data_IF_574843861522
#
_entry.id   IF_574843861522
#
_cell.length_a   1.000
_cell.length_b   1.000
_cell.length_c   1.000
_cell.angle_alpha   90.00
_cell.angle_beta   90.00
_cell.angle_gamma   90.00
#
_symmetry.space_group_name_H-M   'P 1'
#
loop_
_entity.id
_entity.type
_entity.pdbx_description
1 polymer ?
#
# COMPACT_ATOMS: atom_id res chain seq x y z
N UNK A 1 -11.18 61.62 -9.42
CA UNK A 1 -10.96 60.77 -10.03
C UNK A 1 -9.49 60.81 -11.05
N UNK A 2 -8.41 61.27 -10.00
CA UNK A 2 -7.53 60.96 -10.72
C UNK A 2 -6.27 60.15 -9.32
N UNK A 3 -7.30 59.56 -8.25
CA UNK A 3 -6.16 59.14 -7.06
C UNK A 3 -6.19 57.19 -7.41
N UNK A 4 -7.37 56.45 -8.11
CA UNK A 4 -7.55 55.41 -8.76
C UNK A 4 -6.59 54.82 -9.49
N UNK A 5 -6.21 55.13 -10.06
CA UNK A 5 -5.19 54.78 -11.02
C UNK A 5 -4.05 54.43 -11.03
N UNK A 6 -3.35 54.97 -9.77
CA UNK A 6 -1.88 54.87 -9.45
C UNK A 6 -1.37 53.38 -8.66
N UNK A 7 -2.84 53.58 -8.19
CA UNK A 7 -3.02 52.26 -7.10
C UNK A 7 -2.64 50.97 -8.02
N UNK A 8 -3.35 50.82 -9.02
CA UNK A 8 -3.47 49.67 -9.72
C UNK A 8 -2.00 49.10 -10.66
N UNK A 9 -1.30 50.62 -11.07
CA UNK A 9 -0.08 50.62 -11.86
C UNK A 9 1.07 49.59 -10.87
N UNK A 10 1.11 49.93 -9.66
CA UNK A 10 1.79 49.55 -8.52
C UNK A 10 1.45 48.12 -7.88
N UNK A 11 0.17 47.79 -7.87
CA UNK A 11 -0.12 46.41 -7.50
C UNK A 11 0.20 45.57 -8.77
N UNK A 12 0.53 45.89 -10.03
CA UNK A 12 0.02 45.12 -11.06
C UNK A 12 2.50 44.62 -11.77
N UNK A 13 2.74 45.75 -11.13
CA UNK A 13 4.20 45.92 -11.20
C UNK A 13 4.67 44.76 -10.43
N UNK A 14 4.00 45.01 -8.74
CA UNK A 14 4.64 44.11 -8.17
C UNK A 14 4.30 42.55 -8.17
N UNK A 15 3.56 42.28 -8.81
CA UNK A 15 2.66 40.91 -8.76
C UNK A 15 3.60 40.43 -10.09
N UNK A 16 3.59 41.08 -11.15
CA UNK A 16 4.64 40.81 -12.00
C UNK A 16 6.21 40.32 -11.83
N UNK A 17 6.64 41.05 -11.05
CA UNK A 17 7.70 41.39 -10.34
C UNK A 17 8.37 39.71 -9.26
N UNK A 18 6.84 39.40 -8.42
CA UNK A 18 6.91 38.22 -7.83
C UNK A 18 7.09 36.98 -9.14
N UNK A 19 6.11 37.42 -9.80
CA UNK A 19 5.40 36.08 -10.96
C UNK A 19 7.02 35.58 -12.06
N UNK A 20 7.86 37.01 -12.11
CA UNK A 20 9.27 36.23 -12.61
C UNK A 20 10.05 36.12 -11.48
N UNK A 21 10.31 36.46 -10.60
CA UNK A 21 10.70 35.70 -9.27
C UNK A 21 10.87 34.37 -9.13
N UNK A 22 9.81 34.00 -9.11
CA UNK A 22 8.95 32.53 -8.61
C UNK A 22 9.59 32.04 -9.91
N UNK A 23 9.21 32.25 -11.16
CA UNK A 23 9.68 31.69 -12.40
C UNK A 23 10.88 31.12 -12.86
N UNK A 24 12.12 32.21 -12.25
CA UNK A 24 13.53 32.03 -12.16
C UNK A 24 13.89 31.24 -11.26
N UNK A 25 13.11 31.34 -9.83
CA UNK A 25 13.48 30.64 -8.69
C UNK A 25 13.53 28.91 -9.10
N UNK A 26 12.03 28.75 -9.86
CA UNK A 26 11.60 27.20 -10.01
C UNK A 26 12.55 26.85 -11.42
N UNK A 27 12.94 27.65 -11.97
CA UNK A 27 13.89 27.15 -13.30
C UNK A 27 15.39 27.03 -12.74
N UNK A 28 15.80 27.88 -11.77
CA UNK A 28 17.05 27.62 -11.20
C UNK A 28 16.93 26.28 -10.18
N UNK A 29 15.53 26.00 -9.70
CA UNK A 29 15.63 24.95 -8.43
C UNK A 29 15.62 23.72 -9.49
N UNK A 30 15.06 23.59 -10.91
CA UNK A 30 15.50 22.88 -11.74
C UNK A 30 16.64 22.30 -12.04
N UNK A 31 17.97 23.36 -12.49
CA UNK A 31 18.72 23.51 -12.89
C UNK A 31 19.64 22.73 -12.19
N UNK A 32 19.71 22.64 -10.91
CA UNK A 32 20.75 22.19 -9.94
C UNK A 32 20.15 20.85 -9.52
N UNK A 33 19.01 20.51 -9.34
CA UNK A 33 18.30 19.24 -9.39
C UNK A 33 19.18 18.12 -10.25
N UNK A 34 18.89 18.83 -11.75
CA UNK A 34 19.11 17.96 -13.04
C UNK A 34 20.65 17.65 -12.60
N UNK A 35 21.42 18.59 -11.85
CA UNK A 35 23.37 18.21 -11.54
C UNK A 35 23.20 16.89 -10.85
N UNK A 36 22.67 17.29 -9.53
CA UNK A 36 22.96 16.54 -9.02
C UNK A 36 22.46 15.13 -9.03
N UNK A 37 21.27 14.61 -9.90
CA UNK A 37 20.38 13.40 -10.26
C UNK A 37 21.59 13.07 -11.63
N UNK A 38 22.66 14.04 -12.62
CA UNK A 38 23.33 13.38 -12.89
C UNK A 38 24.63 12.73 -12.53
N UNK A 39 24.99 13.15 -11.40
CA UNK A 39 26.50 12.84 -10.32
C UNK A 39 25.57 11.97 -9.96
N UNK A 40 24.32 11.35 -9.05
CA UNK A 40 23.79 10.24 -8.56
C UNK A 40 24.31 9.15 -9.89
N UNK A 41 23.56 9.50 -10.92
CA UNK A 41 23.16 8.06 -12.07
C UNK A 41 24.70 8.06 -12.20
N UNK A 42 26.10 8.91 -12.79
CA UNK A 42 27.37 8.23 -12.96
C UNK A 42 27.82 7.62 -11.81
N UNK A 43 27.70 7.53 -10.23
CA UNK A 43 28.20 7.00 -9.47
C UNK A 43 27.42 5.52 -9.14
N UNK A 44 25.82 5.31 -10.12
CA UNK A 44 25.21 4.39 -9.73
C UNK A 44 25.61 3.79 -11.03
N UNK A 45 26.26 3.92 -12.10
CA UNK A 45 26.76 3.49 -13.88
C UNK A 45 27.71 2.72 -13.44
N UNK A 46 28.48 3.41 -12.15
CA UNK A 46 29.79 2.83 -11.38
C UNK A 46 31.00 3.64 -12.62
N UNK A 47 30.50 5.08 -12.91
CA UNK A 47 31.39 5.59 -13.69
C UNK A 47 32.25 6.21 -12.70
N UNK A 48 31.66 7.00 -11.34
CA UNK A 48 32.64 7.44 -10.31
C UNK A 48 32.44 6.43 -9.10
N UNK A 49 33.31 6.64 -8.67
CA UNK A 49 33.79 5.54 -7.78
C UNK A 49 34.51 6.39 -6.15
N UNK A 50 34.25 6.21 -5.34
CA UNK A 50 34.60 6.52 -3.93
C UNK A 50 36.21 6.62 -3.92
N UNK A 51 36.01 7.86 -3.72
CA UNK A 51 38.31 8.15 -3.95
C UNK A 51 38.30 9.21 -4.66
N UNK A 52 37.44 9.09 -6.28
CA UNK A 52 37.45 9.46 -7.20
C UNK A 52 37.49 11.16 -7.23
N UNK A 53 38.49 11.77 -7.93
CA UNK A 53 37.97 13.45 -7.99
C UNK A 53 37.09 13.43 -8.83
N UNK A 54 36.01 14.60 -9.20
CA UNK A 54 34.96 14.48 -9.35
C UNK A 54 35.32 16.16 -10.33
N UNK A 55 34.34 16.51 -11.02
CA UNK A 55 34.73 17.72 -12.04
C UNK A 55 34.36 18.56 -11.26
N UNK A 56 35.24 20.02 -11.28
CA UNK A 56 35.20 21.45 -10.71
C UNK A 56 34.28 21.74 -11.14
N UNK A 57 34.02 22.92 -9.73
CA UNK A 57 32.92 24.20 -10.15
C UNK A 57 32.37 24.36 -11.67
N UNK A 58 33.87 24.77 -12.04
CA UNK A 58 34.04 25.22 -13.46
C UNK A 58 33.70 24.32 -14.52
N UNK A 59 34.11 23.13 -14.25
CA UNK A 59 34.01 22.31 -16.21
C UNK A 59 32.11 21.47 -15.80
N UNK A 60 31.91 21.88 -14.30
CA UNK A 60 29.96 21.73 -14.50
C UNK A 60 29.90 22.67 -14.52
N UNK A 61 30.00 23.82 -14.51
CA UNK A 61 29.58 25.10 -14.78
C UNK A 61 29.49 25.27 -16.15
N UNK A 62 30.33 25.12 -17.18
CA UNK A 62 30.40 24.73 -18.49
C UNK A 62 29.87 23.39 -19.44
N UNK A 63 29.96 22.02 -18.45
CA UNK A 63 29.15 20.95 -18.99
C UNK A 63 27.52 21.41 -19.27
N UNK A 64 26.92 22.00 -18.17
CA UNK A 64 25.76 22.46 -17.89
C UNK A 64 24.95 23.80 -18.02
N UNK A 65 25.63 24.36 -18.86
CA UNK A 65 25.44 26.11 -18.89
C UNK A 65 24.66 26.37 -18.02
N UNK A 66 25.25 26.30 -16.77
CA UNK A 66 24.65 27.26 -15.72
C UNK A 66 25.76 27.53 -14.79
N UNK A 67 25.28 28.71 -13.80
CA UNK A 67 25.98 29.97 -13.00
C UNK A 67 27.16 28.73 -11.99
N UNK A 68 28.40 28.95 -11.59
CA UNK A 68 29.01 28.41 -10.48
C UNK A 68 28.41 28.57 -9.15
N UNK A 69 27.62 29.53 -9.06
CA UNK A 69 27.07 29.49 -7.56
C UNK A 69 25.66 28.37 -7.82
N UNK A 70 24.56 27.89 -9.16
CA UNK A 70 24.06 26.78 -9.14
C UNK A 70 24.94 25.50 -8.73
N UNK A 71 25.92 25.73 -9.53
CA UNK A 71 26.87 24.28 -9.24
C UNK A 71 27.33 24.25 -7.82
N UNK A 72 27.68 25.07 -7.09
CA UNK A 72 27.69 25.30 -5.81
C UNK A 72 27.03 24.69 -4.85
N UNK A 73 25.83 25.51 -4.90
CA UNK A 73 24.30 24.71 -4.55
C UNK A 73 24.21 23.35 -4.31
N UNK A 74 24.72 22.87 -5.78
CA UNK A 74 24.24 21.43 -5.91
C UNK A 74 25.67 20.72 -5.01
N UNK A 75 26.64 21.17 -5.28
CA UNK A 75 27.76 20.59 -4.50
C UNK A 75 27.42 20.52 -3.19
N UNK A 76 26.89 21.69 -2.92
CA UNK A 76 26.82 21.57 -1.30
C UNK A 76 25.41 20.65 -0.32
N UNK A 77 24.68 20.59 -1.38
CA UNK A 77 23.90 19.63 -1.05
C UNK A 77 24.26 18.20 -1.66
N UNK A 78 25.13 18.04 -2.80
CA UNK A 78 25.84 16.43 -2.45
C UNK A 78 26.64 15.90 -0.94
N UNK A 79 27.44 17.28 -0.79
CA UNK A 79 28.41 17.21 0.64
C UNK A 79 27.30 17.29 1.91
N UNK A 80 26.42 17.82 1.93
CA UNK A 80 25.20 17.45 2.99
C UNK A 80 24.63 16.48 2.90
N UNK A 81 24.35 15.80 1.53
CA UNK A 81 24.21 14.16 1.40
C UNK A 81 25.03 13.23 2.02
N UNK A 82 26.50 13.28 2.31
CA UNK A 82 27.60 12.73 2.28
C UNK A 82 28.11 11.91 0.74
N UNK A 83 27.50 12.59 0.00
CA UNK A 83 27.90 11.79 -1.75
C UNK A 83 29.07 12.18 -1.76
N UNK A 84 29.51 13.12 -1.57
CA UNK A 84 30.81 14.00 -2.00
C UNK A 84 31.30 14.72 -0.83
N UNK A 85 33.13 14.92 -0.73
CA UNK A 85 33.58 15.76 0.40
C UNK A 85 34.74 16.94 -0.52
N UNK A 86 34.61 17.95 0.21
CA UNK A 86 35.28 18.51 -0.55
C UNK A 86 36.71 18.81 0.77
N UNK A 87 37.88 18.88 -0.36
CA UNK A 87 39.57 18.59 0.67
C UNK A 87 40.16 19.98 0.04
N UNK A 88 40.34 20.63 1.08
CA UNK A 88 40.91 22.33 0.67
C UNK A 88 41.83 22.04 -0.16
N UNK A 89 41.70 22.84 -1.20
CA UNK A 89 43.05 23.14 -2.12
C UNK A 89 43.61 21.77 -2.89
N UNK A 90 42.21 20.80 -2.72
CA UNK A 90 42.21 19.89 -3.62
C UNK A 90 41.08 19.11 -4.66
N UNK A 91 40.16 19.86 -4.03
CA UNK A 91 39.04 19.60 -5.33
C UNK A 91 37.86 18.95 -4.12
N UNK A 92 36.62 18.39 -4.88
CA UNK A 92 35.88 17.62 -4.41
C UNK A 92 36.11 16.07 -5.16
N UNK A 93 35.98 15.22 -4.24
CA UNK A 93 35.99 13.66 -4.01
C UNK A 93 34.71 13.02 -3.66
N UNK A 94 34.41 11.97 -4.49
CA UNK A 94 33.40 11.03 -4.22
C UNK A 94 33.57 10.45 -3.11
N UNK A 95 32.96 10.43 -1.97
CA UNK A 95 32.78 9.96 -0.56
C UNK A 95 31.94 8.71 -0.44
N UNK A 96 30.99 8.64 -1.58
CA UNK A 96 29.74 7.49 -1.17
C UNK A 96 30.20 6.42 -2.05
N UNK A 97 30.53 5.51 -0.17
CA UNK A 97 30.52 4.36 -0.59
C UNK A 97 29.13 3.32 -0.44
N UNK A 98 28.63 3.20 -1.40
CA UNK A 98 27.03 2.28 -1.51
C UNK A 98 26.87 1.76 0.33
N UNK A 99 28.11 0.29 -0.20
CA UNK A 99 28.02 -0.31 0.84
C UNK A 99 28.48 0.15 2.22
N UNK A 100 29.12 1.19 2.77
CA UNK A 100 29.73 1.78 3.80
C UNK A 100 27.80 2.90 4.23
N UNK A 101 27.30 3.21 3.29
CA UNK A 101 26.67 4.05 3.84
C UNK A 101 24.91 2.94 4.09
N UNK A 102 24.99 1.65 2.93
CA UNK A 102 24.24 0.87 3.74
C UNK A 102 24.15 0.24 5.11
N UNK A 103 25.63 0.50 5.67
CA UNK A 103 25.87 -0.34 6.74
C UNK A 103 25.43 0.52 7.63
N UNK A 104 25.32 1.91 7.30
CA UNK A 104 24.70 3.04 8.35
C UNK A 104 23.10 3.31 8.12
N UNK A 105 22.43 3.19 6.87
CA UNK A 105 21.43 2.74 7.16
C UNK A 105 20.17 1.84 7.03
N UNK A 106 19.70 2.49 8.67
CA UNK A 106 19.47 0.99 9.46
C UNK A 106 17.59 1.67 9.80
N UNK A 107 17.16 2.24 8.39
CA UNK A 107 15.94 2.30 8.33
C UNK A 107 15.26 1.50 7.34
N UNK A 108 14.10 1.35 7.73
CA UNK A 108 12.71 0.32 6.66
C UNK A 108 11.68 1.32 7.00
N UNK A 109 11.24 1.99 5.56
CA UNK A 109 9.96 2.36 5.11
C UNK A 109 8.45 1.44 5.29
N UNK A 110 7.70 1.03 6.27
CA UNK A 110 6.79 0.66 6.51
C UNK A 110 5.58 1.32 5.73
N UNK A 111 4.92 1.02 4.97
CA UNK A 111 3.78 1.92 4.09
C UNK A 111 2.06 1.27 4.10
N UNK A 112 1.63 1.34 5.43
CA UNK A 112 0.06 0.40 5.64
C UNK A 112 -1.23 1.46 4.86
N UNK A 113 -1.82 0.32 4.64
CA UNK A 113 -3.05 1.27 4.51
C UNK A 113 -3.79 1.85 5.27
N UNK A 114 -4.24 1.31 6.98
CA UNK A 114 -5.26 1.70 7.55
C UNK A 114 -4.15 1.70 8.76
N UNK A 115 -4.20 2.74 9.92
CA UNK A 115 -3.97 3.03 11.57
C UNK A 115 -4.84 1.55 12.32
N UNK A 116 -5.91 1.16 11.95
CA UNK A 116 -7.09 0.44 13.11
C UNK A 116 -6.63 -0.57 13.50
N UNK A 117 -7.04 -0.75 14.47
CA UNK A 117 -6.53 -1.81 15.60
C UNK A 117 -7.08 -3.21 14.73
N UNK A 118 -7.05 -3.29 13.48
CA UNK A 118 -8.00 -4.84 12.98
C UNK A 118 -6.86 -5.80 12.79
N UNK A 119 -6.20 -6.13 11.62
CA UNK A 119 -4.83 -7.51 11.48
C UNK A 119 -3.67 -6.80 11.35
N UNK A 120 -3.15 -5.24 11.21
CA UNK A 120 -2.11 -4.54 10.60
C UNK A 120 -1.41 -4.93 12.07
N UNK A 121 -2.04 -3.97 13.71
CA UNK A 121 -0.56 -4.21 14.61
C UNK A 121 0.02 -5.73 14.67
N UNK A 122 -0.36 -6.73 14.49
CA UNK A 122 0.25 -7.93 14.56
C UNK A 122 1.05 -8.59 13.17
N UNK A 123 0.63 -7.50 11.68
CA UNK A 123 1.62 -7.90 10.29
C UNK A 123 2.76 -6.87 11.23
N UNK A 124 2.53 -5.51 11.68
CA UNK A 124 3.96 -4.94 12.24
C UNK A 124 4.47 -5.37 12.98
N UNK A 125 3.92 -5.68 13.93
CA UNK A 125 4.95 -6.43 14.94
C UNK A 125 5.39 -7.72 14.76
N UNK A 126 5.30 -8.82 13.80
CA UNK A 126 5.74 -9.16 12.91
C UNK A 126 7.07 -8.68 12.29
N UNK A 127 6.60 -7.68 11.47
CA UNK A 127 7.88 -6.90 10.60
C UNK A 127 8.99 -6.13 11.64
N UNK A 128 8.43 -5.62 12.93
CA UNK A 128 8.97 -4.81 13.97
C UNK A 128 10.63 -6.41 14.89
N UNK A 129 9.79 -7.38 14.70
CA UNK A 129 10.57 -7.90 15.55
C UNK A 129 11.59 -8.55 14.63
N UNK A 130 11.41 -8.89 13.16
CA UNK A 130 12.78 -9.16 12.27
C UNK A 130 13.72 -8.20 11.82
N UNK A 131 13.10 -7.20 11.95
CA UNK A 131 13.97 -5.77 11.96
C UNK A 131 14.91 -5.63 13.48
N UNK A 132 14.35 -5.59 14.51
CA UNK A 132 15.01 -5.28 16.01
C UNK A 132 16.14 -6.75 15.34
N UNK A 133 15.88 -7.61 15.53
CA UNK A 133 16.74 -9.12 15.28
C UNK A 133 17.72 -8.44 14.34
N UNK A 134 17.54 -7.99 12.95
CA UNK A 134 18.85 -7.24 12.27
C UNK A 134 19.79 -5.85 12.44
N UNK A 135 19.07 -5.59 13.41
CA UNK A 135 19.51 -4.24 13.85
C UNK A 135 18.94 -2.59 12.60
N UNK A 136 17.85 -3.36 12.27
CA UNK A 136 16.85 -2.43 11.16
C UNK A 136 15.87 -1.27 12.42
N UNK A 137 15.38 -0.51 11.79
CA UNK A 137 14.40 0.35 12.76
C UNK A 137 13.41 0.09 11.83
N UNK A 138 11.88 0.24 11.73
CA UNK A 138 10.71 0.50 11.59
C UNK A 138 10.21 2.02 11.10
N UNK A 139 10.32 2.56 10.26
CA UNK A 139 9.36 4.21 10.21
C UNK A 139 8.11 3.56 9.71
N UNK A 140 7.44 4.05 9.98
CA UNK A 140 6.04 3.59 9.27
C UNK A 140 4.91 4.80 8.98
N UNK A 141 4.24 4.64 7.78
CA UNK A 141 3.60 5.40 7.45
C UNK A 141 2.18 5.17 6.77
N UNK A 142 1.53 5.64 6.87
CA UNK A 142 -0.30 5.15 6.60
C UNK A 142 -0.89 5.85 5.16
N UNK A 143 -0.96 5.38 4.45
CA UNK A 143 -2.20 6.01 3.28
C UNK A 143 -3.28 6.65 3.48
N UNK A 144 -3.75 5.44 4.28
CA UNK A 144 -5.37 5.38 4.55
C UNK A 144 -6.09 5.14 3.37
N UNK A 145 -5.67 4.44 2.66
CA UNK A 145 -6.11 3.80 1.12
C UNK A 145 -6.59 5.22 0.39
N UNK A 146 -5.36 6.28 0.68
CA UNK A 146 -5.82 7.71 -0.25
C UNK A 146 -4.42 7.39 -1.16
N UNK A 147 -5.21 8.19 -2.42
CA UNK A 147 -3.95 8.23 -3.15
C UNK A 147 -2.97 9.30 -3.41
N UNK A 148 -3.67 10.29 -3.09
CA UNK A 148 -2.44 11.71 -2.65
C UNK A 148 -1.95 11.83 -1.62
N UNK A 149 -2.21 10.71 -0.24
CA UNK A 149 -1.79 10.34 0.44
C UNK A 149 -0.50 9.49 0.32
N UNK A 150 -0.20 8.13 -0.07
CA UNK A 150 0.85 7.28 -1.12
C UNK A 150 1.58 8.30 -1.54
N UNK A 151 1.12 9.07 -2.59
CA UNK A 151 1.58 9.82 -3.52
C UNK A 151 2.81 10.82 -2.70
N UNK A 152 2.81 11.46 -1.72
CA UNK A 152 3.62 12.27 -0.66
C UNK A 152 4.16 11.61 0.14
N UNK A 153 3.92 10.53 0.88
CA UNK A 153 4.86 9.48 1.16
C UNK A 153 6.06 9.11 0.25
N UNK A 154 5.77 8.50 -1.13
CA UNK A 154 6.17 8.40 -1.96
C UNK A 154 7.51 9.35 -2.47
N UNK A 155 6.96 10.57 -2.47
CA UNK A 155 7.80 11.33 -3.20
C UNK A 155 8.69 11.92 -2.02
N UNK A 156 8.37 11.66 -0.82
CA UNK A 156 9.08 11.71 0.67
C UNK A 156 10.55 10.60 0.60
N UNK A 157 10.11 9.33 0.50
CA UNK A 157 11.29 8.45 0.53
C UNK A 157 11.89 8.60 -1.01
N UNK A 158 11.42 9.11 -2.02
CA UNK A 158 12.57 9.25 -3.24
C UNK A 158 13.45 10.80 -2.83
N UNK A 159 13.02 11.63 -2.09
CA UNK A 159 14.01 12.69 -1.39
C UNK A 159 14.48 12.19 -0.70
N UNK A 160 14.51 11.34 0.07
CA UNK A 160 15.21 10.56 1.63
C UNK A 160 16.54 9.69 1.01
N UNK A 161 17.92 9.50 1.23
CA UNK A 161 18.64 8.60 1.07
C UNK A 161 18.87 7.69 1.93
N UNK A 162 18.08 7.86 3.55
CA UNK A 162 18.75 7.06 4.55
C UNK A 162 17.94 5.61 5.10
N UNK A 163 16.76 5.62 3.48
CA UNK A 163 15.76 4.45 3.36
C UNK A 163 16.34 3.47 2.85
N UNK A 164 16.79 2.36 3.78
CA UNK A 164 17.26 0.72 3.07
C UNK A 164 16.15 0.67 2.21
N UNK A 165 15.21 -0.36 2.75
CA UNK A 165 14.12 -0.82 2.28
C UNK A 165 12.59 -0.22 2.26
N UNK A 166 11.35 -0.96 1.98
CA UNK A 166 10.33 -0.64 1.71
C UNK A 166 9.88 -1.78 1.85
N UNK A 167 8.63 -2.06 3.18
CA UNK A 167 7.85 -2.81 3.26
C UNK A 167 6.48 -2.06 2.94
N UNK A 168 5.35 -2.20 1.89
CA UNK A 168 3.89 -1.62 1.79
C UNK A 168 2.92 -2.55 0.96
N UNK A 169 1.68 -2.02 1.50
CA UNK A 169 0.92 -2.56 1.33
C UNK A 169 -0.03 -1.73 0.25
N UNK A 170 -0.12 -1.91 -0.98
CA UNK A 170 -1.02 -1.23 -2.02
C UNK A 170 -1.97 -0.55 -1.70
N UNK A 171 -2.14 1.34 -2.12
CA UNK A 171 -2.97 1.73 -1.92
C UNK A 171 -4.27 2.14 -3.16
N UNK A 172 -5.39 1.25 -3.06
CA UNK A 172 -6.37 0.94 -3.58
C UNK A 172 -6.24 0.34 -4.95
N UNK A 173 -5.53 -0.49 -4.26
CA UNK A 173 -4.61 -1.75 -5.42
C UNK A 173 -5.70 -2.49 -6.19
N UNK A 174 -7.16 -2.50 -6.47
CA UNK A 174 -8.01 -3.10 -7.50
C UNK A 174 -8.15 -2.24 -8.41
N UNK A 175 -7.45 -1.13 -8.11
CA UNK A 175 -8.20 0.16 -9.65
C UNK A 175 -6.93 0.35 -10.10
N UNK A 176 -6.38 1.01 -11.31
CA UNK A 176 -5.40 1.58 -11.56
C UNK A 176 -5.04 2.99 -10.72
N UNK A 177 -3.22 2.64 -10.38
CA UNK A 177 -3.10 3.55 -10.18
C UNK A 177 -1.53 4.27 -10.40
N UNK A 178 -1.91 5.94 -10.44
CA UNK A 178 -1.46 6.74 -11.14
C UNK A 178 0.26 7.06 -10.43
N UNK A 179 0.27 6.22 -8.95
CA UNK A 179 1.74 6.71 -8.61
C UNK A 179 2.64 5.37 -8.61
N UNK A 180 2.14 4.29 -9.88
CA UNK A 180 3.22 3.89 -10.20
C UNK A 180 4.60 4.25 -10.79
N UNK A 181 4.53 5.47 -11.35
CA UNK A 181 5.87 5.61 -11.71
C UNK A 181 6.74 6.10 -10.56
N UNK A 182 6.18 6.45 -9.42
CA UNK A 182 6.91 6.83 -7.99
C UNK A 182 7.79 5.27 -7.78
N UNK A 183 7.13 4.30 -7.95
CA UNK A 183 7.56 2.67 -7.19
C UNK A 183 8.94 2.99 -8.61
N UNK A 184 8.46 2.51 -9.65
CA UNK A 184 9.33 2.23 -11.04
C UNK A 184 10.52 3.50 -10.30
N UNK A 185 10.56 4.38 -9.83
CA UNK A 185 11.73 5.42 -9.97
C UNK A 185 12.21 4.88 -8.43
N UNK A 186 12.12 4.52 -7.56
CA UNK A 186 12.53 3.71 -5.83
C UNK A 186 13.18 2.58 -6.47
N UNK A 187 12.51 1.59 -7.39
CA UNK A 187 13.17 0.41 -8.10
C UNK A 187 14.37 0.67 -9.00
N UNK A 188 14.40 1.40 -9.90
CA UNK A 188 15.47 1.98 -10.62
C UNK A 188 16.65 2.87 -10.16
N UNK A 189 16.41 3.35 -8.96
CA UNK A 189 17.14 3.55 -7.78
C UNK A 189 17.89 2.17 -6.80
N UNK A 190 17.07 0.87 -7.14
CA UNK A 190 17.87 -0.13 -6.73
C UNK A 190 17.14 0.20 -5.10
N UNK A 191 16.13 0.29 -4.77
CA UNK A 191 16.02 0.43 -3.40
C UNK A 191 14.71 -0.52 -3.57
N UNK A 192 15.12 -1.95 -2.45
CA UNK A 192 14.23 -2.70 -2.40
C UNK A 192 12.71 -2.41 -1.98
N UNK A 193 11.69 -3.09 -2.82
CA UNK A 193 10.31 -2.98 -2.17
C UNK A 193 9.63 -4.48 -2.07
N UNK A 194 9.25 -5.01 -0.64
CA UNK A 194 8.10 -5.96 -0.64
C UNK A 194 7.01 -5.20 -0.20
N UNK A 195 5.97 -5.93 -1.25
CA UNK A 195 4.82 -6.03 -1.15
C UNK A 195 3.95 -7.03 0.31
N UNK A 196 3.17 -6.28 0.73
CA UNK A 196 2.45 -7.01 1.75
C UNK A 196 1.19 -6.60 1.87
N UNK A 197 -0.05 -7.99 2.09
CA UNK A 197 -1.41 -8.23 1.96
C UNK A 197 -1.61 -7.59 0.36
N UNK A 198 -1.45 -6.39 -0.39
CA UNK A 198 -2.28 -6.10 -1.73
C UNK A 198 -0.99 -5.48 -2.70
N UNK A 199 -1.02 -6.16 -3.76
CA UNK A 199 0.09 -5.57 -4.35
C UNK A 199 -0.09 -4.99 -5.95
N UNK A 200 0.93 -4.46 -6.75
CA UNK A 200 0.40 -3.83 -8.17
C UNK A 200 1.06 -4.63 -9.02
N UNK A 201 0.28 -6.15 -9.44
CA UNK A 201 1.12 -6.52 -10.81
C UNK A 201 2.03 -6.38 -11.66
N UNK A 202 1.60 -4.39 -12.10
CA UNK A 202 2.49 -4.05 -12.95
C UNK A 202 4.05 -3.42 -12.53
N UNK A 203 4.11 -3.96 -10.95
CA UNK A 203 5.27 -3.45 -10.76
C UNK A 203 6.22 -4.91 -11.00
N UNK A 204 7.47 -5.35 -11.24
CA UNK A 204 8.47 -6.04 -10.99
C UNK A 204 8.75 -6.26 -9.11
N UNK A 205 8.16 -6.71 -8.03
CA UNK A 205 8.60 -6.60 -6.86
C UNK A 205 7.96 -7.87 -5.91
N UNK A 206 8.59 -8.39 -4.97
CA UNK A 206 8.02 -9.34 -4.75
C UNK A 206 6.88 -8.65 -3.61
N UNK A 207 5.91 -10.02 -3.55
CA UNK A 207 4.81 -9.61 -2.37
C UNK A 207 4.51 -10.97 -1.67
N UNK A 208 4.18 -10.69 -0.46
CA UNK A 208 4.13 -11.69 0.99
C UNK A 208 2.58 -11.04 1.25
N UNK A 209 1.44 -12.13 1.09
CA UNK A 209 0.32 -11.85 0.78
C UNK A 209 -0.63 -13.50 1.14
N UNK A 210 -1.35 -13.42 1.88
CA UNK A 210 -2.67 -14.35 1.65
C UNK A 210 -2.76 -14.69 0.33
N UNK A 211 -3.13 -16.27 -0.04
CA UNK A 211 -3.80 -16.72 -0.91
C UNK A 211 -5.33 -16.19 -1.12
N UNK A 212 -5.74 -15.02 -1.40
CA UNK A 212 -6.95 -14.79 -1.34
C UNK A 212 -7.83 -15.44 -2.28
N UNK A 213 -7.48 -16.41 -3.57
CA UNK A 213 -7.79 -16.68 -4.57
C UNK A 213 -8.36 -18.21 -3.61
N UNK A 214 -7.56 -18.76 -2.74
CA UNK A 214 -8.15 -20.11 -2.12
C UNK A 214 -8.60 -19.56 -0.82
N UNK A 215 -8.62 -19.40 -0.21
CA UNK A 215 -8.78 -18.31 1.15
C UNK A 215 -10.81 -17.99 0.81
N UNK A 216 -10.74 -17.80 -0.23
CA UNK A 216 -12.63 -17.69 -1.28
C UNK A 216 -13.30 -18.80 -1.57
N UNK A 217 -12.29 -19.71 -2.03
CA UNK A 217 -12.56 -20.60 -2.54
C UNK A 217 -12.46 -21.64 -0.95
N UNK A 218 -11.92 -21.86 -0.61
CA UNK A 218 -12.27 -22.64 0.76
C UNK A 218 -13.57 -22.10 1.57
N UNK A 219 -13.90 -20.58 1.51
CA UNK A 219 -14.90 -20.28 2.34
C UNK A 219 -16.78 -20.59 1.60
N UNK A 220 -16.29 -20.64 0.17
CA UNK A 220 -17.49 -21.13 -0.45
C UNK A 220 -18.06 -22.42 -0.30
N UNK A 221 -17.26 -23.44 -0.42
CA UNK A 221 -16.38 -24.82 -0.33
C UNK A 221 -17.78 -25.41 0.97
N UNK A 222 -16.97 -24.40 1.84
CA UNK A 222 -16.96 -24.62 3.42
C UNK A 222 -18.82 -24.58 3.36
N UNK A 223 -19.59 -23.44 3.08
CA UNK A 223 -21.10 -23.15 3.13
C UNK A 223 -21.21 -23.97 1.99
N UNK A 224 -20.90 -24.38 0.61
CA UNK A 224 -21.76 -25.51 -0.42
C UNK A 224 -21.76 -26.52 0.71
N UNK A 225 -21.25 -27.40 0.78
CA UNK A 225 -20.52 -28.29 1.63
C UNK A 225 -21.54 -29.08 3.01
N UNK A 226 -22.18 -28.09 3.71
CA UNK A 226 -23.46 -27.46 4.44
C UNK A 226 -24.56 -27.22 3.66
N UNK A 227 -25.06 -27.32 2.78
CA UNK A 227 -26.22 -27.19 1.79
C UNK A 227 -26.65 -25.86 1.05
N UNK A 228 -25.42 -24.90 1.24
CA UNK A 228 -26.23 -23.83 0.89
C UNK A 228 -25.93 -23.31 -0.74
N UNK A 229 -26.81 -23.27 -1.40
CA UNK A 229 -26.98 -23.14 -2.63
C UNK A 229 -26.87 -21.76 -3.69
N UNK A 230 -27.80 -20.88 -2.67
CA UNK A 230 -28.24 -19.65 -3.13
C UNK A 230 -26.57 -18.72 -1.89
N UNK A 231 -25.48 -18.54 -2.59
CA UNK A 231 -24.51 -17.95 -1.78
C UNK A 231 -24.30 -16.43 -2.31
N UNK A 232 -24.44 -15.19 -1.33
CA UNK A 232 -24.78 -13.91 -1.89
C UNK A 232 -22.54 -13.58 -1.26
N UNK A 233 -22.51 -12.55 -1.57
CA UNK A 233 -21.22 -12.04 -1.30
C UNK A 233 -20.89 -10.46 -1.36
N UNK A 234 -20.36 -10.11 -0.39
CA UNK A 234 -20.04 -8.54 -0.20
C UNK A 234 -18.50 -8.27 -0.38
N UNK A 235 -17.97 -7.97 -1.00
CA UNK A 235 -16.97 -7.97 -1.70
C UNK A 235 -16.20 -5.83 -1.64
N UNK A 236 -15.03 -6.16 -1.85
CA UNK A 236 -14.18 -4.88 -1.67
C UNK A 236 -14.08 -4.45 -3.06
N UNK A 237 -14.46 -3.17 -3.91
CA UNK A 237 -13.89 -3.12 -5.11
C UNK A 237 -12.55 -2.53 -5.35
N UNK A 238 -12.43 -1.75 -4.44
CA UNK A 238 -10.95 -0.83 -4.46
C UNK A 238 -9.49 -1.65 -4.20
N UNK A 239 -9.47 -2.59 -3.58
CA UNK A 239 -8.35 -3.72 -3.31
C UNK A 239 -8.66 -4.94 -3.74
N UNK A 240 -7.07 -4.82 -4.26
CA UNK A 240 -6.72 -5.88 -5.34
C UNK A 240 -7.30 -7.44 -4.65
N UNK A 241 -7.10 -7.58 -3.21
CA UNK A 241 -7.54 -8.63 -2.77
C UNK A 241 -9.15 -8.64 -2.84
N UNK A 242 -10.38 -7.69 -3.21
CA UNK A 242 -11.61 -8.01 -3.02
C UNK A 242 -11.17 -8.91 -4.77
N UNK A 243 -10.67 -8.46 -5.53
CA UNK A 243 -10.93 -9.41 -6.46
C UNK A 243 -10.38 -10.41 -6.85
N UNK A 244 -9.40 -10.22 -6.35
CA UNK A 244 -8.66 -12.48 -5.97
C UNK A 244 -9.75 -13.20 -5.53
N UNK A 245 -10.22 -12.58 -3.94
CA UNK A 245 -11.84 -13.43 -3.26
C UNK A 245 -13.04 -13.36 -4.38
N UNK A 246 -13.19 -12.34 -5.16
CA UNK A 246 -14.33 -12.58 -5.81
C UNK A 246 -14.26 -14.05 -7.31
N UNK A 247 -12.68 -13.62 -7.06
CA UNK A 247 -12.42 -14.75 -8.53
C UNK A 247 -12.41 -16.45 -7.51
N UNK A 248 -12.08 -16.03 -6.58
CA UNK A 248 -12.72 -17.62 -5.62
C UNK A 248 -13.54 -18.26 -5.52
N UNK A 249 -14.28 -17.17 -5.10
CA UNK A 249 -16.06 -17.48 -4.87
C UNK A 249 -16.57 -17.24 -6.33
N UNK A 250 -15.99 -17.18 -7.13
CA UNK A 250 -16.56 -17.97 -8.78
C UNK A 250 -16.30 -19.25 -9.43
N UNK A 251 -14.79 -19.38 -8.90
CA UNK A 251 -14.01 -20.81 -8.73
C UNK A 251 -14.99 -21.67 -8.25
N UNK A 252 -14.77 -21.62 -6.71
CA UNK A 252 -15.76 -21.97 -6.20
C UNK A 252 -16.99 -22.55 -6.55
N UNK A 253 -18.12 -21.85 -6.81
CA UNK A 253 -19.55 -21.82 -7.69
C UNK A 253 -19.40 -22.63 -8.84
N UNK A 254 -18.74 -22.37 -9.46
CA UNK A 254 -18.56 -23.44 -10.47
C UNK A 254 -18.14 -24.70 -10.89
N UNK A 255 -17.09 -24.94 -9.73
CA UNK A 255 -16.64 -26.27 -9.46
C UNK A 255 -18.03 -27.24 -8.82
N UNK A 256 -18.98 -26.48 -8.34
CA UNK A 256 -20.17 -27.12 -7.42
C UNK A 256 -21.56 -27.37 -8.63
N UNK A 257 -20.93 -26.73 -9.72
CA UNK A 257 -22.43 -26.22 -10.85
C UNK A 257 -23.32 -25.54 -10.04
N UNK A 258 -22.95 -24.75 -9.28
CA UNK A 258 -24.14 -23.31 -8.93
C UNK A 258 -23.88 -22.12 -9.62
N UNK A 259 -25.27 -21.49 -9.81
CA UNK A 259 -24.98 -20.67 -10.72
C UNK A 259 -24.96 -19.11 -9.73
N UNK A 260 -23.59 -18.53 -9.75
CA UNK A 260 -23.54 -16.61 -9.67
C UNK A 260 -24.75 -15.92 -10.04
N UNK A 261 -25.27 -15.51 -9.16
CA UNK A 261 -26.52 -14.26 -9.99
C UNK A 261 -25.93 -13.14 -9.34
N UNK A 262 -25.69 -12.49 -10.24
CA UNK A 262 -24.86 -10.91 -9.65
C UNK A 262 -26.27 -9.94 -9.01
N UNK A 263 -27.32 -10.24 -9.07
CA UNK A 263 -28.12 -9.94 -8.28
C UNK A 263 -28.10 -9.87 -6.44
N UNK A 264 -27.34 -10.87 -6.07
CA UNK A 264 -26.68 -11.53 -4.85
C UNK A 264 -24.92 -10.80 -4.66
N UNK A 265 -24.90 -9.89 -5.34
CA UNK A 265 -23.49 -9.58 -5.32
C UNK A 265 -23.47 -8.16 -4.73
N UNK A 266 -22.66 -7.59 -3.92
CA UNK A 266 -22.42 -6.59 -3.35
C UNK A 266 -21.17 -6.08 -3.15
N UNK A 267 -21.11 -4.67 -4.05
CA UNK A 267 -19.73 -3.88 -4.32
C UNK A 267 -19.64 -3.08 -3.24
N UNK A 268 -18.20 -2.65 -2.55
CA UNK A 268 -18.20 -1.53 -1.54
C UNK A 268 -17.12 -1.19 -1.31
N UNK A 269 -16.94 -0.03 -1.39
CA UNK A 269 -15.45 0.82 -1.23
C UNK A 269 -14.94 0.65 -0.17
N UNK A 270 -14.05 1.55 0.20
CA UNK A 270 -13.19 1.64 1.49
C UNK A 270 -13.83 2.47 2.51
N UNK A 271 -14.69 3.32 1.78
CA UNK A 271 -15.67 4.56 2.24
C UNK A 271 -16.82 3.57 3.41
N UNK A 272 -17.12 2.45 2.52
CA UNK A 272 -18.69 1.84 3.10
C UNK A 272 -18.18 0.65 3.51
N UNK A 273 -17.20 0.43 3.49
CA UNK A 273 -16.76 -0.84 4.51
C UNK A 273 -16.11 -0.68 5.60
N UNK A 274 -15.92 0.96 5.82
CA UNK A 274 -15.83 1.75 7.01
C UNK A 274 -17.12 2.24 7.75
N UNK A 275 -18.22 2.58 7.43
CA UNK A 275 -19.68 2.70 7.57
C UNK A 275 -20.75 1.59 6.50
N UNK A 276 -20.80 0.93 6.83
CA UNK A 276 -21.75 -0.57 6.32
C UNK A 276 -22.99 0.17 6.20
N UNK A 277 -23.39 0.65 7.35
CA UNK A 277 -24.63 0.93 7.65
C UNK A 277 -25.23 2.19 6.30
N UNK A 278 -24.13 2.68 5.83
CA UNK A 278 -24.50 3.83 4.75
C UNK A 278 -24.86 3.34 3.39
N UNK A 279 -24.57 1.42 3.49
CA UNK A 279 -25.40 0.95 1.98
C UNK A 279 -26.00 -0.24 2.65
N UNK A 280 -26.91 -0.17 3.72
CA UNK A 280 -28.21 -1.28 4.35
C UNK A 280 -28.66 -1.78 3.89
N UNK A 281 -29.32 -1.00 3.24
CA UNK A 281 -30.82 -1.00 2.41
C UNK A 281 -30.26 -2.20 1.04
N UNK A 282 -28.87 -1.36 0.06
CA UNK A 282 -28.96 -2.32 -1.19
C UNK A 282 -28.60 -3.40 -0.45
N UNK A 283 -27.50 -3.33 0.58
CA UNK A 283 -27.20 -5.22 0.85
C UNK A 283 -28.44 -6.15 1.22
N UNK A 284 -29.36 -5.40 1.96
CA UNK A 284 -30.68 -6.25 2.59
C UNK A 284 -31.24 -6.72 0.90
N UNK A 285 -31.50 -5.89 -0.02
CA UNK A 285 -31.92 -5.92 -1.38
C UNK A 285 -31.63 -6.89 -1.78
N UNK A 286 -30.55 -6.71 -2.10
CA UNK A 286 -29.55 -7.73 -2.98
C UNK A 286 -29.11 -9.11 -2.36
N UNK A 287 -29.26 -9.20 -1.31
CA UNK A 287 -28.76 -10.88 0.04
C UNK A 287 -30.14 -11.20 -0.15
N UNK A 288 -31.70 -10.90 -0.22
CA UNK A 288 -32.92 -11.01 0.23
C UNK A 288 -32.91 -12.96 0.04
N UNK A 289 -32.55 -13.67 -0.93
CA UNK A 289 -32.89 -14.39 -1.11
C UNK A 289 -31.77 -15.40 -1.00
N UNK A 290 -30.47 -14.98 -0.36
CA UNK A 290 -29.11 -15.41 -0.01
C UNK A 290 -28.98 -16.79 0.58
N UNK A 291 -29.36 -17.84 1.08
CA UNK A 291 -29.26 -18.37 2.63
C UNK A 291 -27.44 -17.92 3.13
N UNK A 292 -26.60 -17.76 2.79
CA UNK A 292 -25.45 -17.80 2.99
C UNK A 292 -25.04 -16.73 2.33
N UNK A 293 -23.34 -15.74 3.50
CA UNK A 293 -23.04 -14.67 2.85
C UNK A 293 -21.74 -14.89 3.27
N UNK A 294 -20.72 -14.90 2.03
CA UNK A 294 -19.49 -14.21 1.80
C UNK A 294 -18.88 -12.71 2.01
N UNK A 295 -18.29 -12.81 3.17
CA UNK A 295 -18.38 -11.13 3.49
C UNK A 295 -16.52 -11.35 3.10
N UNK A 296 -16.08 -10.08 2.68
CA UNK A 296 -14.55 -9.90 2.33
C UNK A 296 -13.99 -9.70 3.83
N UNK A 297 -14.43 -9.70 4.65
CA UNK A 297 -13.31 -9.71 5.72
C UNK A 297 -14.38 -9.54 7.03
N UNK A 298 -13.48 -9.87 8.22
CA UNK A 298 -14.49 -10.42 9.65
C UNK A 298 -14.95 -9.12 9.95
N UNK A 299 -14.21 -7.53 9.36
CA UNK A 299 -14.57 -6.03 9.72
C UNK A 299 -16.13 -6.00 8.99
N UNK A 300 -16.32 -6.86 7.86
CA UNK A 300 -17.32 -6.46 7.02
C UNK A 300 -18.89 -7.07 7.36
N UNK A 301 -18.29 -8.90 8.41
CA UNK A 301 -19.13 -9.62 8.50
C UNK A 301 -19.48 -9.15 9.85
N UNK A 302 -19.00 -8.85 10.30
CA UNK A 302 -19.17 -7.62 12.17
C UNK A 302 -19.98 -6.77 12.08
N UNK A 303 -19.88 -5.98 11.15
CA UNK A 303 -20.92 -4.87 10.74
C UNK A 303 -22.65 -5.18 10.14
N UNK A 304 -22.01 -5.87 9.09
CA UNK A 304 -23.45 -7.17 8.67
C UNK A 304 -24.27 -7.89 9.23
N UNK A 305 -23.36 -8.70 9.93
CA UNK A 305 -24.27 -9.27 11.48
C UNK A 305 -25.21 -8.56 12.10
N UNK A 306 -24.67 -7.14 12.80
CA UNK A 306 -25.53 -5.90 13.53
C UNK A 306 -26.42 -5.85 12.60
N UNK A 307 -26.32 -5.23 11.34
CA UNK A 307 -27.35 -4.92 10.32
C UNK A 307 -28.56 -5.71 10.53
N UNK A 308 -27.94 -7.18 10.14
CA UNK A 308 -28.82 -8.43 9.99
C UNK A 308 -29.75 -8.43 11.05
N UNK A 309 -29.16 -8.07 12.48
CA UNK A 309 -30.14 -8.79 13.33
C UNK A 309 -30.58 -7.67 13.51
N UNK A 310 -30.34 -6.27 14.19
CA UNK A 310 -31.61 -4.78 14.07
C UNK A 310 -32.56 -4.98 13.17
N UNK A 311 -32.55 -5.48 11.94
CA UNK A 311 -33.43 -6.52 10.99
C UNK A 311 -34.27 -7.58 11.35
N UNK A 312 -34.02 -7.96 12.62
CA UNK A 312 -34.86 -8.94 13.47
C UNK A 312 -34.30 -10.35 12.21
N UNK A 313 -33.53 -10.54 11.88
CA UNK A 313 -32.61 -11.72 10.61
C UNK A 313 -31.54 -12.05 11.64
N UNK A 314 -32.16 -13.38 12.19
CA UNK A 314 -31.57 -14.17 12.54
C UNK A 314 -30.17 -14.96 11.95
N UNK A 315 -28.96 -14.75 13.13
CA UNK A 315 -27.96 -15.58 12.11
C UNK A 315 -26.91 -16.74 13.38
N UNK A 316 -27.16 -17.68 12.76
CA UNK A 316 -27.01 -18.51 11.48
C UNK A 316 -28.52 -19.01 10.89
N UNK A 317 -29.56 -18.91 11.85
CA UNK A 317 -30.90 -19.52 11.45
C UNK A 317 -31.48 -18.97 10.23
N UNK A 318 -31.52 -17.92 9.88
CA UNK A 318 -32.23 -17.49 8.54
C UNK A 318 -31.04 -17.27 7.72
N UNK A 319 -30.13 -16.97 7.92
CA UNK A 319 -28.58 -16.45 7.08
C UNK A 319 -27.60 -16.84 7.69
N UNK A 320 -26.81 -17.86 6.86
CA UNK A 320 -24.84 -17.74 7.48
C UNK A 320 -24.20 -16.51 6.89
N UNK A 321 -23.55 -16.87 7.71
CA UNK A 321 -22.50 -15.64 7.29
C UNK A 321 -20.98 -16.25 7.48
N UNK A 322 -19.43 -16.17 6.56
CA UNK A 322 -18.50 -16.56 6.86
C UNK A 322 -17.74 -15.32 6.15
N UNK A 323 -16.27 -14.80 6.48
CA UNK A 323 -15.38 -14.09 6.45
C UNK A 323 -14.12 -14.21 6.19
N UNK A 324 -13.39 -13.37 6.37
CA UNK A 324 -11.63 -14.27 6.13
C UNK A 324 -10.88 -13.12 7.02
N UNK A 325 -9.86 -13.30 7.45
CA UNK A 325 -8.78 -12.89 8.41
C UNK A 325 -8.51 -13.53 10.16
N UNK A 326 -9.70 -14.21 10.21
CA UNK A 326 -9.58 -14.58 12.07
C UNK A 326 -8.99 -13.45 12.84
N UNK A 327 -9.57 -12.25 12.75
CA UNK A 327 -9.32 -11.29 13.65
C UNK A 327 -9.87 -11.53 15.08
N UNK A 328 -9.75 -10.82 15.95
CA UNK A 328 -10.11 -10.46 17.09
C UNK A 328 -11.57 -9.84 17.06
N UNK A 329 -12.15 -9.42 15.56
CA UNK A 329 -13.94 -8.98 15.70
C UNK A 329 -14.38 -10.45 15.31
N UNK A 330 -13.71 -11.19 14.91
CA UNK A 330 -14.75 -12.82 14.99
C UNK A 330 -14.95 -13.27 16.08
N UNK A 331 -14.75 -13.05 17.28
CA UNK A 331 -14.78 -13.09 18.45
C UNK A 331 -15.62 -12.12 19.36
N UNK A 332 -15.85 -11.50 18.99
CA UNK A 332 -15.92 -9.99 19.81
C UNK A 332 -17.98 -9.61 19.81
N UNK A 333 -18.52 -10.20 18.83
CA UNK A 333 -20.10 -10.42 18.57
C UNK A 333 -21.02 -11.29 19.20
N UNK A 334 -22.06 -10.95 19.53
CA UNK A 334 -23.18 -11.68 20.01
C UNK A 334 -23.00 -13.34 18.92
N UNK A 335 -22.61 -13.24 17.58
CA UNK A 335 -22.53 -14.62 17.12
C UNK A 335 -20.75 -14.51 16.77
N UNK A 336 -20.12 -15.43 17.06
CA UNK A 336 -18.86 -15.95 17.00
C UNK A 336 -18.96 -16.30 15.32
N UNK A 337 -18.13 -15.41 14.62
CA UNK A 337 -17.92 -15.19 12.87
C UNK A 337 -16.78 -16.57 12.42
N UNK A 338 -17.60 -17.72 11.93
CA UNK A 338 -16.73 -18.27 11.06
C UNK A 338 -15.86 -17.62 9.77
N UNK A 339 -14.59 -17.96 10.15
CA UNK A 339 -13.82 -17.10 9.32
C UNK A 339 -12.24 -18.22 9.03
N UNK A 340 -11.55 -17.49 7.76
CA UNK A 340 -10.45 -18.30 7.63
C UNK A 340 -9.13 -17.66 7.87
N UNK A 341 -8.83 -18.42 8.25
CA UNK A 341 -7.40 -18.15 9.07
C UNK A 341 -6.00 -16.91 8.11
N UNK A 342 -5.55 -15.92 8.75
CA UNK A 342 -4.39 -15.22 8.40
C UNK A 342 -3.74 -15.31 8.86
N UNK A 343 -2.14 -15.65 8.68
CA UNK A 343 -1.20 -15.61 9.74
C UNK A 343 -0.46 -14.05 10.03
N UNK A 344 -0.92 -13.09 10.09
CA UNK A 344 -0.36 -11.97 10.40
C UNK A 344 0.63 -11.25 10.41
N UNK A 345 1.31 -12.31 11.93
CA UNK A 345 2.54 -11.93 12.47
C UNK A 345 3.57 -12.65 11.32
N UNK A 346 3.20 -13.84 11.25
CA UNK A 346 4.58 -14.97 9.89
C UNK A 346 4.71 -13.98 8.66
N UNK A 347 3.40 -13.47 8.23
CA UNK A 347 3.33 -12.82 6.85
C UNK A 347 4.07 -11.55 7.27
N UNK A 348 4.13 -10.59 8.30
CA UNK A 348 5.09 -9.52 8.74
C UNK A 348 6.33 -9.82 8.57
N UNK A 349 7.07 -11.28 9.62
CA UNK A 349 8.24 -11.75 9.59
C UNK A 349 8.75 -11.95 7.98
N UNK A 350 7.81 -12.81 7.31
CA UNK A 350 7.85 -13.60 5.99
C UNK A 350 8.14 -12.21 5.13
N UNK A 351 7.93 -11.14 5.05
CA UNK A 351 8.19 -9.91 4.10
C UNK A 351 8.90 -9.27 4.82
N UNK A 352 9.81 -9.11 5.93
CA UNK A 352 10.70 -8.65 6.80
C UNK A 352 12.28 -9.46 6.10
N UNK A 353 11.69 -10.62 6.17
CA UNK A 353 13.43 -11.57 6.09
C UNK A 353 13.40 -11.32 4.47
N UNK A 354 12.38 -11.34 3.66
CA UNK A 354 12.21 -11.18 2.47
C UNK A 354 13.27 -10.15 1.82
N UNK A 355 12.73 -8.64 2.41
CA UNK A 355 13.24 -7.76 2.57
C UNK A 355 14.80 -7.56 2.69
N UNK A 356 15.32 -8.13 3.94
CA UNK A 356 16.80 -8.01 4.24
C UNK A 356 17.53 -9.05 3.84
N UNK A 357 16.75 -9.84 2.94
CA UNK A 357 17.59 -11.06 2.01
C UNK A 357 17.74 -9.88 0.77
N UNK A 358 17.22 -9.30 0.43
CA UNK A 358 17.05 -8.60 -0.70
C UNK A 358 18.46 -7.59 -0.70
N UNK A 359 18.07 -6.94 0.51
CA UNK A 359 19.69 -5.87 1.04
C UNK A 359 21.08 -6.58 1.37
N UNK A 360 20.85 -7.91 1.72
CA UNK A 360 22.33 -8.61 1.70
C UNK A 360 22.78 -9.29 0.60
N UNK A 361 21.83 -9.63 -0.06
CA UNK A 361 22.54 -10.74 -1.27
C UNK A 361 22.00 -10.01 -2.66
N UNK A 362 21.53 -8.66 -2.67
CA UNK A 362 21.26 -7.69 -3.99
C UNK A 362 20.13 -8.27 -5.02
N UNK A 363 19.42 -9.65 -4.67
CA UNK A 363 18.46 -10.28 -5.40
C UNK A 363 17.21 -9.97 -5.72
N UNK A 364 16.31 -10.59 -6.67
CA UNK A 364 14.99 -9.47 -6.69
C UNK A 364 13.89 -9.97 -5.73
N UNK A 365 14.29 -10.96 -4.59
CA UNK A 365 13.34 -11.45 -3.52
C UNK A 365 12.29 -12.52 -3.98
N UNK A 366 12.19 -13.23 -3.68
CA UNK A 366 10.74 -14.23 -3.88
C UNK A 366 9.22 -14.08 -3.23
N UNK A 367 8.42 -14.00 -4.45
CA UNK A 367 6.42 -13.66 -3.18
C UNK A 367 6.52 -14.95 -2.83
N UNK A 368 5.77 -14.63 -1.89
CA UNK A 368 4.87 -16.24 -0.67
C UNK A 368 3.79 -15.26 -0.50
N UNK A 369 2.78 -16.44 -0.99
CA UNK A 369 1.32 -16.72 -0.69
C UNK A 369 1.05 -17.92 0.44
N UNK A 370 0.24 -17.42 1.60
CA UNK A 370 0.11 -18.26 2.65
C UNK A 370 -0.86 -18.63 2.56
N UNK A 371 -1.26 -19.99 2.29
CA UNK A 371 -2.75 -20.96 2.70
C UNK A 371 -3.15 -20.31 4.01
N UNK A 372 -4.52 -20.80 4.01
CA UNK A 372 -5.49 -20.56 5.07
C UNK A 372 -6.39 -22.13 5.47
N UNK A 373 -7.18 -21.94 6.93
CA UNK A 373 -7.92 -22.63 7.33
C UNK A 373 -9.25 -22.20 7.93
N UNK A 374 -10.49 -22.55 7.58
CA UNK A 374 -11.74 -22.31 8.44
C UNK A 374 -11.40 -22.51 9.93
N UNK A 375 -11.62 -21.25 10.51
CA UNK A 375 -12.07 -21.40 11.87
C UNK A 375 -13.47 -21.63 12.16
N UNK A 376 -13.91 -22.85 12.78
CA UNK A 376 -15.44 -22.98 13.02
C UNK A 376 -15.64 -21.77 14.05
N UNK A 377 -16.91 -21.39 13.76
CA UNK A 377 -17.32 -20.87 15.01
C UNK A 377 -19.15 -20.64 14.64
N UNK A 378 -19.89 -19.74 15.05
CA UNK A 378 -21.46 -20.02 15.20
C UNK A 378 -22.00 -19.47 14.16
N UNK A 379 -21.55 -18.80 13.11
CA UNK A 379 -22.22 -17.95 12.48
C UNK A 379 -22.65 -18.65 11.22
N UNK A 380 -22.29 -19.85 11.12
CA UNK A 380 -22.82 -20.64 9.87
C UNK A 380 -23.52 -21.90 10.08
N UNK A 381 -24.30 -23.11 9.53
CA UNK A 381 -25.53 -24.05 9.71
C UNK A 381 -25.97 -23.88 8.24
N UNK A 382 -26.31 -25.54 8.61
CA UNK A 382 -27.08 -25.96 7.64
C UNK A 382 -28.42 -24.63 7.11
N UNK A 383 -28.68 -24.37 6.11
CA UNK A 383 -29.50 -23.78 5.68
C UNK A 383 -31.02 -24.60 5.91
N UNK A 384 -31.59 -22.83 6.74
CA UNK A 384 -32.93 -23.30 7.32
C UNK A 384 -34.08 -23.92 6.53
N UNK A 385 -34.80 -24.91 6.55
CA UNK A 385 -36.20 -25.45 5.63
C UNK A 385 -36.90 -24.08 4.98
N UNK A 386 -36.79 -22.88 5.66
CA UNK A 386 -37.72 -21.95 5.42
C UNK A 386 -36.61 -21.03 4.85
N UNK A 387 -36.59 -20.45 3.46
CA UNK A 387 -36.48 -19.35 3.13
C UNK A 387 -37.42 -18.42 3.35
N UNK A 388 -37.49 -17.95 4.41
CA UNK A 388 -38.40 -16.70 4.73
C UNK A 388 -38.30 -15.90 3.46
N UNK A 389 -39.10 -15.59 2.57
CA UNK A 389 -39.19 -14.52 2.25
C UNK A 389 -39.51 -13.51 2.84
N UNK A 390 -38.65 -12.06 3.16
CA UNK A 390 -38.46 -10.81 3.61
C UNK A 390 -39.81 -10.38 3.57
N UNK A 391 -40.70 -10.29 4.41
CA UNK A 391 -42.31 -10.00 4.76
C UNK A 391 -41.74 -8.65 4.40
N UNK A 392 -42.97 -8.03 3.59
CA UNK A 392 -43.42 -6.68 3.08
C UNK A 392 -43.46 -5.57 4.44
#
# INVERSE_FOLDING_TARGET
MYYECCRCILTAKNNFTILETETEMKEKQRKYQYLVDYIDNLIREGKLHPGDKMYSENELARMFHISRQTVRKAIGLLEERGVVRRVRGSGTYISYDRKENLEHCSRIAVVAACVDGYIFPKIIQGIENILFEKGYSAHISFTNNVLEREKGILEDLLERRDVAGIIVEGTKSGLPNPNLSLYRQLLQRKVPIVFINAYYPELSAPHVCLDDVEAARTAVHYLTARGHKRIGAVLKLDDGQGKLRYLGYLKAMEEVGYRVMDSCLVWIDTREAGRLESCADRILERTRECTALFCYNDQVAFQLIRILTDKGICIPQDISVISIDDSDLATHGEVGITSLSHPKERLGEKAARTLIEMLETSTEGESCEFGTQVVERASVDVPGGSARALRQ
#
